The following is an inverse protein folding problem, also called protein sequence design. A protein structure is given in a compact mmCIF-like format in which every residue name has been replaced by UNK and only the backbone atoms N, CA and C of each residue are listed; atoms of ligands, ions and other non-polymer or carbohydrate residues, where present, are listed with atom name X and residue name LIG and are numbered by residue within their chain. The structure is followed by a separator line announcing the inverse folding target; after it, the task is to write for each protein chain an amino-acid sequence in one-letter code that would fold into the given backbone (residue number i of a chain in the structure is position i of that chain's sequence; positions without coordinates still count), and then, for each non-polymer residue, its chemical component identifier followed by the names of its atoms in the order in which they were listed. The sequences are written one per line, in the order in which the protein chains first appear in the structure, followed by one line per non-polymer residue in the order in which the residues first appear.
data_IF_754521886635
#
_entry.id   IF_754521886635
#
_cell.length_a   1.000
_cell.length_b   1.000
_cell.length_c   1.000
_cell.angle_alpha   90.00
_cell.angle_beta   90.00
_cell.angle_gamma   90.00
#
_symmetry.space_group_name_H-M   'P 1'
#
loop_
_entity.id
_entity.type
_entity.pdbx_description
1 polymer ?
#
# COMPACT_ATOMS: atom_id res chain seq x y z
N UNK A 1 -6.82 1.77 -30.00
CA UNK A 1 -7.69 0.58 -29.24
C UNK A 1 -6.99 1.20 -28.13
N UNK A 2 -7.83 1.80 -27.08
CA UNK A 2 -8.04 1.85 -25.58
C UNK A 2 -7.64 0.62 -24.88
N UNK A 3 -6.84 0.13 -24.44
CA UNK A 3 -6.59 -0.94 -23.71
C UNK A 3 -7.44 -0.50 -22.65
N UNK A 4 -8.61 -1.32 -22.08
CA UNK A 4 -9.27 -0.95 -20.61
C UNK A 4 -8.00 -1.12 -19.55
N UNK A 5 -7.43 -0.72 -18.44
CA UNK A 5 -7.14 -1.38 -17.54
C UNK A 5 -8.17 -1.76 -16.53
N UNK A 6 -7.65 -3.06 -16.80
CA UNK A 6 -8.06 -4.01 -15.86
C UNK A 6 -7.72 -3.42 -14.08
N UNK A 7 -9.09 -2.81 -13.63
CA UNK A 7 -8.89 -2.76 -12.48
C UNK A 7 -8.19 -3.80 -10.90
N UNK A 8 -7.20 -3.97 -10.59
CA UNK A 8 -6.40 -4.65 -10.51
C UNK A 8 -6.76 -4.40 -9.00
N UNK A 9 -7.63 -5.08 -7.85
CA UNK A 9 -8.13 -5.11 -6.60
C UNK A 9 -7.27 -5.29 -5.86
N UNK A 10 -6.34 -3.96 -5.82
CA UNK A 10 -5.64 -3.78 -4.90
C UNK A 10 -6.30 -3.25 -3.22
N UNK A 11 -5.03 -4.04 -2.11
CA UNK A 11 -5.46 -3.68 -0.75
C UNK A 11 -3.82 -2.84 -0.08
N UNK A 12 -4.54 -1.67 0.36
CA UNK A 12 -2.98 -1.17 0.55
C UNK A 12 -3.22 -1.15 2.47
N UNK A 13 -2.35 -1.53 2.57
CA UNK A 13 -1.88 -0.90 4.46
C UNK A 13 -0.98 -0.22 4.79
N UNK A 14 -1.48 0.79 5.13
CA UNK A 14 -0.67 1.91 5.86
C UNK A 14 -0.39 2.33 7.00
N UNK A 15 0.88 2.00 7.40
CA UNK A 15 1.22 1.72 8.79
C UNK A 15 2.33 3.56 8.98
N UNK A 16 1.73 4.34 9.89
CA UNK A 16 2.39 5.76 10.47
C UNK A 16 3.01 5.69 11.52
N UNK A 17 4.32 5.55 11.67
CA UNK A 17 4.80 5.06 13.03
C UNK A 17 5.68 6.65 13.18
N UNK A 18 6.04 7.20 14.01
CA UNK A 18 6.76 8.50 14.84
C UNK A 18 8.37 8.36 14.13
N UNK A 19 8.63 7.06 13.74
CA UNK A 19 10.21 6.94 12.98
C UNK A 19 9.80 6.72 11.73
N UNK A 20 9.13 5.95 11.15
CA UNK A 20 8.95 5.46 9.79
C UNK A 20 7.15 5.14 9.67
N UNK A 21 7.11 5.39 8.07
CA UNK A 21 5.64 5.07 7.43
C UNK A 21 6.15 3.84 6.72
N UNK A 22 5.23 3.07 7.13
CA UNK A 22 5.70 1.83 6.14
C UNK A 22 4.12 1.60 5.08
N UNK A 23 4.32 1.40 4.03
CA UNK A 23 2.49 0.90 3.15
C UNK A 23 3.53 -0.76 2.47
N UNK A 24 2.54 -1.37 2.70
CA UNK A 24 2.16 -2.63 1.96
C UNK A 24 1.16 -2.86 0.85
N UNK A 25 1.53 -3.78 -0.15
CA UNK A 25 0.49 -3.41 -1.36
C UNK A 25 0.19 -4.65 -1.26
N UNK A 26 -0.83 -5.47 -0.86
CA UNK A 26 -1.58 -7.10 -1.93
C UNK A 26 -2.59 -6.80 -3.05
N UNK A 27 -2.18 -7.94 -3.46
CA UNK A 27 -3.77 -8.43 -4.38
C UNK A 27 -4.40 -8.74 -3.64
N UNK A 28 -6.13 -8.29 -3.68
CA UNK A 28 -7.21 -9.79 -3.69
C UNK A 28 -7.38 -10.49 -4.47
N UNK A 29 -7.05 -12.26 -3.86
CA UNK A 29 -7.12 -13.17 -4.81
C UNK A 29 -8.66 -13.77 -4.50
N UNK A 30 -9.51 -14.34 -6.36
CA UNK A 30 -10.35 -15.11 -6.07
C UNK A 30 -10.80 -16.22 -4.58
N UNK A 31 -9.74 -16.30 -4.24
CA UNK A 31 -9.78 -17.26 -3.10
C UNK A 31 -10.10 -16.16 -1.65
N UNK A 32 -10.06 -15.15 -1.84
CA UNK A 32 -10.44 -14.18 -0.52
C UNK A 32 -9.36 -14.02 -0.07
N UNK A 33 -7.64 -14.36 0.02
CA UNK A 33 -6.75 -14.33 0.36
C UNK A 33 -6.09 -13.29 -0.20
N UNK A 34 -5.38 -12.70 0.36
CA UNK A 34 -4.39 -11.39 0.41
C UNK A 34 -2.97 -11.97 0.06
N UNK A 35 -2.32 -11.53 -1.47
CA UNK A 35 -1.13 -12.25 -1.62
C UNK A 35 -0.42 -10.34 -1.82
N UNK A 36 0.63 -10.36 -0.97
CA UNK A 36 1.86 -9.27 -0.64
C UNK A 36 2.70 -9.01 -2.24
N UNK A 37 2.32 -8.09 -2.96
CA UNK A 37 3.27 -7.86 -3.83
C UNK A 37 3.64 -6.26 -3.67
N UNK A 38 3.84 -5.39 -2.60
CA UNK A 38 4.73 -5.15 -2.93
C UNK A 38 5.03 -4.37 -0.75
N UNK A 39 6.21 -3.65 -0.89
CA UNK A 39 6.49 -3.38 0.19
C UNK A 39 6.98 -1.61 0.05
N UNK A 40 6.80 -0.60 0.83
CA UNK A 40 7.47 0.98 0.83
C UNK A 40 7.12 1.13 2.23
N UNK A 41 9.12 1.75 2.50
CA UNK A 41 8.70 2.93 3.74
C UNK A 41 10.04 3.55 3.69
N UNK A 42 9.98 5.01 4.55
CA UNK A 42 10.03 6.04 4.03
C UNK A 42 10.47 6.72 5.78
N UNK A 43 11.31 7.33 6.16
CA UNK A 43 11.77 7.98 7.48
C UNK A 43 10.40 9.10 7.72
N UNK A 44 9.84 8.61 9.12
CA UNK A 44 8.63 9.65 9.22
C UNK A 44 9.27 11.09 9.54
N UNK A 45 8.66 12.46 8.83
CA UNK A 45 9.09 13.75 9.17
C UNK A 45 8.38 13.93 10.73
N UNK A 46 7.80 13.02 11.21
CA UNK A 46 6.83 13.41 12.57
C UNK A 46 5.44 14.94 12.26
N UNK A 47 4.90 15.13 13.18
CA UNK A 47 4.55 16.49 13.14
C UNK A 47 5.35 16.93 13.20
N UNK A 48 5.21 18.68 12.16
CA UNK A 48 5.98 19.38 12.19
C UNK A 48 5.17 20.41 13.49
N UNK A 49 5.98 20.60 14.63
CA UNK A 49 5.45 21.62 15.70
C UNK A 49 5.34 22.68 14.88
N UNK A 50 4.01 23.61 14.50
CA UNK A 50 3.55 24.91 14.59
C UNK A 50 3.58 25.29 15.60
#
# INVERSE_FOLDING_TARGET
MIKQKEEKNLIVGLDIGTSKIVAIVAELQPDGLLNVIGLGQHSSKGLKKV
#
